data_IF_671955037814
#
_entry.id   IF_671955037814
#
_cell.length_a   1.000
_cell.length_b   1.000
_cell.length_c   1.000
_cell.angle_alpha   90.00
_cell.angle_beta   90.00
_cell.angle_gamma   90.00
#
_symmetry.space_group_name_H-M   'P 1'
#
loop_
_entity.id
_entity.type
_entity.pdbx_description
1 polymer ?
#
# COMPACT_ATOMS: atom_id res chain seq x y z
N UNK A 1 -13.87 -25.71 -25.25
CA UNK A 1 -12.99 -26.18 -24.21
C UNK A 1 -11.27 -26.14 -25.21
N UNK A 2 -11.11 -26.92 -25.94
CA UNK A 2 -10.26 -27.48 -26.67
C UNK A 2 -9.50 -26.06 -27.01
N UNK A 3 -10.07 -24.84 -27.34
CA UNK A 3 -9.19 -23.52 -28.27
C UNK A 3 -9.00 -23.07 -27.14
N UNK A 4 -9.54 -22.82 -26.02
CA UNK A 4 -8.81 -22.04 -24.64
C UNK A 4 -7.87 -22.62 -24.09
N UNK A 5 -8.36 -23.57 -24.01
CA UNK A 5 -6.64 -24.35 -23.63
C UNK A 5 -5.69 -24.14 -24.46
N UNK A 6 -5.50 -23.80 -25.80
CA UNK A 6 -4.27 -24.36 -26.58
C UNK A 6 -4.32 -22.93 -26.66
N UNK A 7 -5.06 -21.38 -26.92
CA UNK A 7 -4.77 -20.46 -26.63
C UNK A 7 -4.11 -19.83 -25.23
N UNK A 8 -4.22 -20.78 -24.23
CA UNK A 8 -3.43 -20.36 -22.36
C UNK A 8 -2.25 -20.70 -22.62
N UNK A 9 -1.94 -21.59 -23.61
CA UNK A 9 -0.88 -22.74 -23.23
C UNK A 9 0.00 -21.76 -24.71
N UNK A 10 -0.55 -20.93 -25.63
CA UNK A 10 0.24 -20.58 -26.25
C UNK A 10 0.60 -18.97 -25.78
N UNK A 11 -0.03 -18.59 -24.99
CA UNK A 11 0.54 -17.19 -23.91
C UNK A 11 1.37 -17.07 -23.24
N UNK A 12 1.42 -18.48 -22.51
CA UNK A 12 1.76 -18.99 -21.68
C UNK A 12 3.49 -19.22 -21.73
N UNK A 13 3.41 -19.86 -23.17
CA UNK A 13 5.41 -20.16 -24.06
C UNK A 13 5.82 -19.09 -24.51
N UNK A 14 4.66 -18.06 -24.56
CA UNK A 14 5.65 -16.51 -25.21
C UNK A 14 5.75 -15.65 -23.88
N UNK A 15 4.89 -15.44 -23.12
CA UNK A 15 4.74 -14.60 -21.32
C UNK A 15 4.44 -15.48 -20.75
N UNK A 16 5.57 -16.12 -20.48
CA UNK A 16 5.59 -17.13 -19.08
C UNK A 16 4.66 -16.01 -17.58
N UNK A 17 3.74 -16.98 -17.10
CA UNK A 17 3.51 -16.05 -15.80
C UNK A 17 2.88 -14.94 -16.05
N UNK A 18 2.21 -14.73 -17.16
CA UNK A 18 1.75 -13.08 -17.45
C UNK A 18 0.37 -13.43 -16.97
N UNK A 19 -0.23 -14.72 -18.00
CA UNK A 19 -1.53 -15.05 -16.85
C UNK A 19 -2.06 -14.82 -15.68
N UNK A 20 -1.55 -16.17 -15.49
CA UNK A 20 -1.06 -15.94 -13.74
C UNK A 20 -0.84 -14.80 -13.15
N UNK A 21 -0.29 -14.22 -13.16
CA UNK A 21 -0.01 -12.53 -11.88
C UNK A 21 -1.18 -11.91 -12.59
N UNK A 22 -1.85 -11.72 -14.12
CA UNK A 22 -2.92 -10.66 -14.32
C UNK A 22 -4.41 -11.45 -14.15
N UNK A 23 -4.61 -13.04 -13.85
CA UNK A 23 -5.72 -13.38 -12.87
C UNK A 23 -5.62 -12.82 -11.21
N UNK A 24 -4.42 -13.34 -11.08
CA UNK A 24 -4.10 -12.96 -9.54
C UNK A 24 -4.28 -11.78 -9.25
N UNK A 25 -3.93 -11.09 -9.52
CA UNK A 25 -3.96 -9.21 -9.34
C UNK A 25 -5.32 -8.69 -9.58
N UNK A 26 -6.66 -9.83 -9.94
CA UNK A 26 -7.78 -9.52 -9.87
C UNK A 26 -8.81 -10.36 -9.27
N UNK A 27 -8.02 -11.19 -8.13
CA UNK A 27 -9.23 -11.89 -7.48
C UNK A 27 -7.83 -11.98 -6.27
N UNK A 28 -6.87 -12.60 -5.97
CA UNK A 28 -6.08 -12.56 -4.86
C UNK A 28 -6.64 -11.80 -3.75
N UNK A 29 -6.71 -10.89 -3.59
CA UNK A 29 -7.04 -9.53 -2.62
C UNK A 29 -8.70 -9.53 -2.30
N UNK A 30 -9.59 -9.74 -3.25
CA UNK A 30 -10.95 -10.24 -2.63
C UNK A 30 -11.59 -10.47 -1.75
N UNK A 31 -10.44 -11.87 -1.66
CA UNK A 31 -11.05 -12.42 -0.13
C UNK A 31 -10.17 -11.98 0.67
N UNK A 32 -9.35 -11.16 0.95
CA UNK A 32 -8.28 -11.06 2.13
C UNK A 32 -9.59 -9.55 3.03
N UNK A 33 -10.19 -10.07 3.73
CA UNK A 33 -11.30 -8.70 4.57
C UNK A 33 -10.58 -7.67 5.72
N UNK A 34 -10.38 -6.85 5.16
CA UNK A 34 -9.63 -5.66 6.32
C UNK A 34 -10.59 -5.83 6.97
N UNK A 35 -10.12 -4.64 8.21
CA UNK A 35 -10.95 -4.39 9.65
C UNK A 35 -11.17 -5.24 10.74
N UNK A 36 -11.01 -6.80 9.90
CA UNK A 36 -11.95 -7.77 10.71
C UNK A 36 -11.89 -8.09 12.25
N UNK A 37 -10.88 -7.17 12.97
CA UNK A 37 -11.49 -6.74 14.23
C UNK A 37 -12.64 -6.21 14.99
N UNK A 38 -13.30 -5.37 13.58
CA UNK A 38 -14.36 -4.61 14.01
C UNK A 38 -15.92 -5.59 13.11
N UNK A 39 -15.30 -6.52 12.60
CA UNK A 39 -16.78 -7.77 11.84
C UNK A 39 -17.52 -7.85 12.36
N UNK A 40 -18.22 -8.00 14.21
CA UNK A 40 -18.87 -8.39 14.84
C UNK A 40 -19.89 -6.73 15.26
N UNK A 41 -19.13 -6.10 14.36
CA UNK A 41 -19.69 -4.28 14.49
C UNK A 41 -20.40 -4.02 13.34
N UNK A 42 -21.11 -2.65 12.75
CA UNK A 42 -21.85 -2.51 11.81
C UNK A 42 -20.75 -1.62 10.35
N UNK A 43 -19.65 -1.71 10.55
CA UNK A 43 -18.99 -1.48 9.96
C UNK A 43 -19.20 -1.64 8.09
N UNK A 44 -19.30 -1.02 7.26
CA UNK A 44 -18.71 -1.27 5.87
C UNK A 44 -17.85 -2.78 5.57
N UNK A 45 -17.73 -3.44 5.10
CA UNK A 45 -16.91 -4.43 4.69
C UNK A 45 -16.02 -4.04 3.83
N UNK A 46 -15.31 -4.03 3.45
CA UNK A 46 -13.71 -4.03 2.76
C UNK A 46 -12.65 -5.22 2.70
N UNK A 47 -12.27 -5.13 1.09
CA UNK A 47 -11.50 -5.90 1.11
C UNK A 47 -10.47 -5.79 0.68
N UNK A 48 -8.58 -5.94 0.82
CA UNK A 48 -7.65 -5.73 0.24
C UNK A 48 -7.87 -4.69 -1.44
N UNK A 49 -8.55 -5.84 -2.34
CA UNK A 49 -8.95 -5.27 -3.82
C UNK A 49 -9.42 -3.94 -3.75
N UNK A 50 -10.36 -3.22 -3.05
CA UNK A 50 -11.01 -2.65 -2.71
C UNK A 50 -10.35 -1.65 -2.63
N UNK A 51 -9.58 -1.71 -1.54
CA UNK A 51 -8.36 -1.00 -0.65
C UNK A 51 -7.06 -0.60 -1.36
N UNK A 52 -6.46 -1.27 -1.90
CA UNK A 52 -5.53 -1.19 -3.24
C UNK A 52 -6.20 -0.21 -4.15
N UNK A 53 -7.08 -0.61 -4.68
CA UNK A 53 -7.93 0.60 -5.84
C UNK A 53 -8.08 1.61 -5.32
N UNK A 54 -8.39 1.46 -4.16
CA UNK A 54 -8.71 3.15 -3.54
C UNK A 54 -7.79 3.71 -3.21
N UNK A 55 -6.45 3.51 -2.80
CA UNK A 55 -5.21 3.74 -2.85
C UNK A 55 -4.18 3.91 -3.57
N UNK A 56 -4.67 3.52 -4.79
CA UNK A 56 -3.83 3.91 -6.04
C UNK A 56 -4.40 5.11 -6.82
N UNK A 57 -5.65 5.23 -6.52
CA UNK A 57 -6.88 6.70 -7.05
C UNK A 57 -6.36 7.63 -6.03
N UNK A 58 -6.27 7.47 -4.97
CA UNK A 58 -5.84 8.34 -3.70
C UNK A 58 -3.60 8.80 -4.30
N UNK A 59 -3.11 7.89 -4.53
CA UNK A 59 -1.78 8.22 -4.64
C UNK A 59 -1.58 9.19 -6.28
N UNK A 60 -2.72 8.71 -7.08
CA UNK A 60 -2.29 9.61 -8.18
C UNK A 60 -3.02 11.29 -8.02
N UNK A 61 -3.83 11.40 -6.75
CA UNK A 61 -4.29 12.62 -6.15
C UNK A 61 -2.91 13.39 -5.10
N UNK A 62 -2.15 12.57 -4.39
CA UNK A 62 -1.24 13.48 -3.97
C UNK A 62 -0.18 13.03 -4.81
N UNK A 63 0.23 12.65 -5.53
CA UNK A 63 1.50 12.92 -6.51
C UNK A 63 1.14 14.03 -7.14
N UNK A 64 0.06 14.14 -7.86
CA UNK A 64 -0.01 15.52 -8.76
C UNK A 64 -0.07 16.77 -7.96
N UNK A 65 -0.86 16.42 -6.88
CA UNK A 65 -0.17 18.02 -5.35
C UNK A 65 0.53 18.32 -5.36
N UNK A 66 1.50 17.00 -5.08
CA UNK A 66 2.72 17.38 -4.12
C UNK A 66 4.15 17.58 -5.28
N UNK A 67 3.62 16.86 -6.75
CA UNK A 67 4.90 16.93 -7.81
C UNK A 67 5.32 18.62 -8.15
N UNK A 68 4.36 19.54 -8.36
CA UNK A 68 5.46 20.71 -7.98
C UNK A 68 6.26 21.49 -6.89
N UNK A 69 6.09 20.50 -5.90
CA UNK A 69 7.09 21.08 -4.82
C UNK A 69 8.63 20.54 -5.12
N UNK A 70 8.91 19.30 -6.25
CA UNK A 70 10.07 18.37 -6.04
C UNK A 70 10.64 18.83 -7.50
N UNK A 71 12.47 18.92 -7.31
CA UNK A 71 12.87 18.81 -8.58
C UNK A 71 14.08 17.74 -7.91
N UNK A 72 14.32 16.56 -9.26
CA UNK A 72 12.92 16.20 -10.33
C UNK A 72 11.97 15.70 -9.96
N UNK A 73 10.92 15.50 -10.49
CA UNK A 73 9.49 15.04 -10.37
C UNK A 73 9.40 13.97 -9.48
N UNK A 74 8.54 13.86 -8.89
CA UNK A 74 8.58 12.42 -7.99
C UNK A 74 8.48 11.38 -8.87
N UNK A 75 8.60 10.10 -9.45
CA UNK A 75 8.52 8.80 -9.67
C UNK A 75 6.98 8.42 -9.17
N UNK A 76 6.09 8.88 -10.36
CA UNK A 76 4.72 8.53 -10.21
C UNK A 76 4.62 7.08 -11.00
N UNK A 77 5.34 6.95 -11.57
CA UNK A 77 5.38 4.87 -12.00
C UNK A 77 5.66 4.58 -10.71
N UNK A 78 6.53 4.22 -10.72
CA UNK A 78 6.86 3.74 -8.94
C UNK A 78 5.88 3.87 -8.00
N UNK A 79 5.30 4.60 -7.64
CA UNK A 79 4.36 5.16 -6.60
C UNK A 79 3.04 4.18 -6.56
N UNK A 80 2.24 4.21 -7.84
CA UNK A 80 0.76 3.75 -8.56
C UNK A 80 1.16 2.34 -8.54
N UNK A 81 2.84 1.86 -9.13
CA UNK A 81 2.72 0.39 -8.85
C UNK A 81 3.14 0.20 -7.75
N UNK A 82 3.67 0.52 -6.89
CA UNK A 82 3.58 0.13 -5.69
C UNK A 82 2.59 -0.28 -5.28
N UNK A 83 1.35 0.67 -4.82
CA UNK A 83 -0.01 0.50 -4.70
C UNK A 83 -0.92 -0.52 -5.22
N UNK A 84 -0.19 -0.63 -6.43
CA UNK A 84 -0.72 -1.79 -7.47
C UNK A 84 -0.98 -3.11 -6.94
N UNK A 85 0.88 -3.46 -6.05
CA UNK A 85 1.14 -4.98 -5.59
C UNK A 85 1.61 -4.87 -3.99
N UNK A 86 1.35 -3.75 -3.51
CA UNK A 86 2.13 -3.68 -1.94
C UNK A 86 1.26 -4.88 -1.44
N UNK A 87 -0.20 -5.03 -1.38
CA UNK A 87 -0.87 -5.83 -0.73
C UNK A 87 -1.44 -7.20 -1.24
N UNK A 88 0.21 -7.30 -2.28
CA UNK A 88 -0.05 -8.99 -3.14
C UNK A 88 0.07 -10.34 -2.25
N UNK A 89 1.18 -9.78 -1.49
CA UNK A 89 1.82 -10.94 -0.48
C UNK A 89 0.78 -11.31 0.09
N UNK A 90 0.23 -10.59 0.89
CA UNK A 90 -1.20 -9.93 1.58
C UNK A 90 -2.14 -11.68 1.35
N UNK A 91 -2.73 -11.19 -0.12
CA UNK A 91 -3.26 -11.67 -1.20
C UNK A 91 -2.85 -13.43 -1.49
N UNK A 92 -1.71 -13.58 -1.16
CA UNK A 92 -1.19 -15.12 -1.33
C UNK A 92 -1.44 -15.92 -0.39
N UNK A 93 -0.80 -15.11 0.77
CA UNK A 93 -0.93 -15.69 2.30
C UNK A 93 -2.33 -15.66 2.98
N UNK A 94 -3.87 -15.17 2.17
CA UNK A 94 -4.83 -15.00 2.83
C UNK A 94 -4.93 -14.82 3.91
N UNK A 95 -4.85 -13.54 4.29
CA UNK A 95 -4.42 -12.63 5.38
C UNK A 95 -4.35 -11.76 5.59
N UNK A 96 -5.03 -10.30 5.90
CA UNK A 96 -4.78 -9.32 6.34
C UNK A 96 -3.99 -9.21 7.71
N UNK A 97 -3.29 -8.53 8.30
CA UNK A 97 -2.44 -8.60 9.75
C UNK A 97 -2.86 -6.77 10.19
N UNK A 98 -3.33 -6.96 11.29
CA UNK A 98 -3.25 -5.61 11.70
C UNK A 98 -2.10 -4.46 12.32
N UNK A 99 -1.50 -3.96 11.78
CA UNK A 99 0.20 -3.42 12.03
C UNK A 99 0.48 -3.53 13.10
N UNK A 100 -0.44 -3.44 14.40
CA UNK A 100 0.04 -3.20 16.08
C UNK A 100 -0.11 -4.89 16.32
N UNK A 101 -0.30 -5.98 15.59
CA UNK A 101 -0.17 -7.11 15.87
C UNK A 101 0.38 -8.35 14.90
N UNK A 102 1.43 -7.46 13.54
CA UNK A 102 1.94 -8.24 13.39
C UNK A 102 3.49 -8.71 13.75
N UNK A 103 3.38 -9.75 13.98
CA UNK A 103 4.22 -10.66 14.02
C UNK A 103 6.13 -10.37 13.39
N UNK A 104 6.81 -10.22 13.71
CA UNK A 104 8.14 -9.45 13.38
C UNK A 104 8.64 -10.30 12.12
N UNK A 105 8.21 -11.38 11.88
CA UNK A 105 8.48 -12.55 10.25
C UNK A 105 7.37 -12.15 9.04
N UNK A 106 6.42 -11.66 9.64
CA UNK A 106 5.21 -11.48 8.80
C UNK A 106 5.41 -11.10 7.43
N UNK A 107 6.43 -9.15 8.01
CA UNK A 107 6.87 -8.64 6.54
C UNK A 107 6.95 -9.37 5.04
N UNK A 108 8.17 -10.41 5.79
CA UNK A 108 9.62 -11.11 4.71
C UNK A 108 8.49 -12.80 4.61
N UNK A 109 7.38 -13.27 5.29
CA UNK A 109 6.53 -14.09 4.67
C UNK A 109 5.35 -13.52 3.23
N UNK A 110 4.99 -12.28 3.47
CA UNK A 110 4.29 -11.12 2.81
C UNK A 110 5.26 -11.56 1.29
N UNK A 111 6.58 -11.10 1.44
CA UNK A 111 7.99 -10.52 0.31
C UNK A 111 7.80 -12.08 -0.28
N UNK A 112 8.29 -12.92 0.58
CA UNK A 112 8.12 -14.42 0.09
C UNK A 112 7.13 -14.99 -0.93
N UNK A 113 6.44 -14.60 -0.38
CA UNK A 113 5.01 -15.02 -0.90
C UNK A 113 4.60 -13.93 -2.36
N UNK A 114 4.95 -12.49 -2.77
CA UNK A 114 4.99 -12.14 -3.72
C UNK A 114 6.07 -12.55 -4.39
N UNK A 115 6.81 -12.74 -4.14
CA UNK A 115 8.57 -12.95 -5.30
C UNK A 115 8.18 -14.29 -5.86
N UNK A 116 7.27 -15.35 -5.21
CA UNK A 116 7.53 -16.35 -5.36
C UNK A 116 6.26 -16.48 -6.87
N UNK A 117 4.76 -15.26 -6.74
CA UNK A 117 4.34 -15.31 -7.22
C UNK A 117 4.75 -14.64 -8.75
N UNK A 118 5.65 -13.80 -8.57
CA UNK A 118 5.94 -12.12 -9.41
C UNK A 118 7.48 -13.21 -10.35
N UNK A 119 8.19 -13.63 -9.86
CA UNK A 119 9.35 -14.43 -10.48
C UNK A 119 9.52 -15.20 -11.68
N UNK A 120 8.00 -15.27 -11.78
CA UNK A 120 7.94 -16.25 -13.17
C UNK A 120 8.04 -14.99 -14.14
N UNK A 121 7.69 -14.12 -14.08
CA UNK A 121 7.37 -13.09 -15.16
C UNK A 121 9.21 -12.02 -15.82
N UNK A 122 10.26 -13.53 -15.22
CA UNK A 122 11.12 -13.13 -15.62
C UNK A 122 11.84 -11.59 -15.41
N UNK A 123 13.79 -11.78 -16.02
CA UNK A 123 14.69 -10.37 -15.58
C UNK A 123 14.01 -9.12 -15.76
N UNK A 124 13.22 -8.83 -17.24
CA UNK A 124 12.98 -7.62 -18.14
C UNK A 124 11.98 -6.64 -16.88
N UNK A 125 11.11 -8.15 -16.20
CA UNK A 125 9.72 -7.59 -15.61
C UNK A 125 9.93 -7.35 -14.25
N UNK A 126 10.03 -8.37 -13.51
CA UNK A 126 10.00 -8.65 -12.58
C UNK A 126 10.88 -7.97 -11.47
N UNK A 127 12.04 -7.44 -11.74
CA UNK A 127 12.50 -6.18 -11.22
C UNK A 127 11.90 -4.74 -10.62
N UNK A 128 10.85 -4.66 -11.95
CA UNK A 128 10.37 -3.11 -11.70
C UNK A 128 9.65 -3.58 -10.86
N UNK A 129 8.55 -4.36 -11.07
CA UNK A 129 7.20 -5.14 -9.52
C UNK A 129 8.32 -5.19 -8.39
N UNK A 130 9.11 -6.14 -8.03
CA UNK A 130 9.68 -5.92 -6.98
C UNK A 130 10.36 -4.45 -6.21
N UNK A 131 10.88 -3.74 -7.21
CA UNK A 131 11.03 -2.25 -7.09
C UNK A 131 9.99 -1.66 -6.09
N UNK A 132 8.95 -1.95 -6.46
CA UNK A 132 8.05 -1.13 -6.36
C UNK A 132 7.23 -1.74 -5.06
N UNK A 133 7.09 -3.31 -5.37
CA UNK A 133 7.03 -3.78 -3.72
C UNK A 133 7.47 -3.39 -2.28
N UNK A 134 9.06 -3.54 -2.55
CA UNK A 134 9.92 -2.53 -1.64
C UNK A 134 9.55 -1.38 -1.32
N UNK A 135 9.43 -0.72 -2.12
CA UNK A 135 9.10 0.93 -2.11
C UNK A 135 8.44 0.75 -0.04
N UNK A 136 7.34 0.05 -0.04
CA UNK A 136 7.07 0.20 1.51
C UNK A 136 7.73 0.03 2.35
N UNK A 137 8.80 -0.52 2.52
CA UNK A 137 10.07 -0.46 3.46
C UNK A 137 10.97 -0.27 3.26
N UNK A 138 11.42 1.30 2.26
CA UNK A 138 12.33 1.49 2.31
C UNK A 138 13.13 2.16 3.11
N UNK A 139 12.29 2.43 4.04
CA UNK A 139 12.50 3.81 5.42
C UNK A 139 12.31 3.06 6.78
N UNK A 140 12.44 1.61 6.19
CA UNK A 140 12.46 0.76 7.21
C UNK A 140 13.57 -0.32 7.54
N UNK A 141 13.80 -0.48 9.06
CA UNK A 141 14.82 -1.59 9.22
C UNK A 141 14.53 -2.32 9.30
N UNK A 142 14.59 -3.45 8.41
CA UNK A 142 14.25 -5.02 8.04
C UNK A 142 15.25 -5.74 8.09
N UNK A 143 15.69 -6.24 9.25
CA UNK A 143 17.15 -7.20 8.74
C UNK A 143 17.22 -8.47 8.51
N UNK A 144 15.63 -9.03 8.65
CA UNK A 144 15.79 -10.37 8.33
C UNK A 144 14.55 -10.64 6.99
N UNK A 145 14.93 -9.61 5.94
CA UNK A 145 14.97 -9.26 4.30
C UNK A 145 16.14 -10.52 4.15
N UNK A 146 16.45 -10.84 2.92
CA UNK A 146 17.04 -11.47 1.95
C UNK A 146 18.24 -9.89 1.71
N UNK A 147 19.61 -9.99 1.40
CA UNK A 147 20.51 -9.14 0.91
C UNK A 147 20.41 -8.54 0.08
N UNK A 148 19.59 -9.08 -1.63
CA UNK A 148 19.34 -8.44 -2.52
C UNK A 148 18.13 -7.58 -2.48
N UNK A 149 17.34 -8.35 -1.33
CA UNK A 149 15.82 -7.07 -1.08
C UNK A 149 16.50 -5.77 -0.04
N UNK A 150 17.46 -5.84 0.24
CA UNK A 150 17.69 -4.95 1.20
C UNK A 150 18.57 -4.19 0.39
N UNK A 151 19.39 -4.85 -0.54
CA UNK A 151 20.27 -4.13 -1.64
C UNK A 151 19.06 -2.65 -2.33
N UNK A 152 18.15 -3.06 -2.72
CA UNK A 152 17.20 -2.31 -3.47
C UNK A 152 16.37 -1.36 -2.29
N UNK A 153 15.94 -2.02 -1.13
CA UNK A 153 15.69 -0.94 -0.45
C UNK A 153 16.64 0.26 0.08
N UNK A 154 18.02 -0.42 0.21
CA UNK A 154 18.91 1.20 0.16
C UNK A 154 18.94 1.83 -1.10
N UNK A 155 18.79 1.43 -1.71
CA UNK A 155 19.18 2.32 -3.00
C UNK A 155 17.78 2.96 -3.28
N UNK A 156 16.66 2.42 -2.95
CA UNK A 156 15.17 3.50 -2.99
C UNK A 156 15.22 4.57 -1.55
N UNK A 157 15.90 3.93 -0.32
CA UNK A 157 15.77 4.90 -0.20
C UNK A 157 16.49 6.20 0.29
N UNK A 158 17.75 6.45 -0.73
CA UNK A 158 18.75 7.07 -1.44
C UNK A 158 17.97 7.75 -2.79
N UNK A 159 17.47 7.24 -3.03
CA UNK A 159 17.19 7.95 -4.42
C UNK A 159 15.66 7.85 -4.70
N UNK A 160 15.17 7.62 -3.64
CA UNK A 160 13.46 7.43 -3.78
C UNK A 160 13.07 7.78 -2.05
N UNK A 161 13.72 8.04 -1.63
CA UNK A 161 12.69 8.58 0.30
C UNK A 161 11.77 9.40 0.10
N UNK A 162 11.62 10.06 -0.78
CA UNK A 162 10.49 11.10 -1.14
C UNK A 162 9.33 10.27 -1.11
N UNK A 163 9.68 9.27 -2.08
CA UNK A 163 8.40 8.48 -2.88
C UNK A 163 7.59 7.27 -1.72
N UNK A 164 8.83 6.87 -1.01
CA UNK A 164 8.49 6.00 0.15
C UNK A 164 8.04 6.52 1.27
N UNK A 165 8.46 8.24 1.89
CA UNK A 165 7.00 8.95 2.12
C UNK A 165 5.92 9.10 2.16
N UNK A 166 5.72 9.16 0.43
CA UNK A 166 4.42 9.20 0.17
C UNK A 166 3.68 8.50 0.00
N UNK A 167 4.23 7.17 -0.13
CA UNK A 167 3.55 5.86 -0.19
C UNK A 167 3.27 5.66 1.66
N UNK A 168 4.00 6.03 2.73
CA UNK A 168 3.62 6.06 3.76
C UNK A 168 2.27 7.05 4.37
N UNK A 169 2.54 8.61 3.70
CA UNK A 169 1.16 9.06 3.69
C UNK A 169 0.07 9.12 2.88
N UNK A 170 0.23 7.97 1.93
CA UNK A 170 -1.20 7.82 1.44
C UNK A 170 -2.15 6.72 1.75
N UNK A 171 -0.92 5.52 2.58
CA UNK A 171 -1.76 4.38 3.36
C UNK A 171 -2.41 4.90 4.64
N UNK A 172 -1.59 5.73 5.66
CA UNK A 172 -2.37 6.42 6.36
C UNK A 172 -3.68 7.44 6.02
N UNK A 173 -3.81 8.09 5.34
CA UNK A 173 -5.17 8.48 4.95
C UNK A 173 -6.03 7.99 3.88
N UNK A 174 -6.02 6.58 3.48
CA UNK A 174 -6.58 5.69 2.86
C UNK A 174 -7.21 5.54 4.62
N UNK A 175 -6.59 4.73 5.71
CA UNK A 175 -7.26 4.15 6.68
C UNK A 175 -8.09 5.29 7.33
N UNK A 176 -7.26 7.08 7.18
CA UNK A 176 -8.30 7.72 8.15
C UNK A 176 -9.75 8.11 7.42
N UNK A 177 -9.54 8.21 5.98
CA UNK A 177 -10.65 7.87 5.00
C UNK A 177 -11.93 7.10 5.03
N UNK A 178 -11.61 5.99 5.49
CA UNK A 178 -12.21 4.85 5.50
C UNK A 178 -12.58 4.95 7.25
N UNK A 179 -12.03 5.22 8.29
CA UNK A 179 -12.41 5.87 9.23
C UNK A 179 -13.65 7.17 9.96
N UNK A 180 -13.37 8.16 9.11
CA UNK A 180 -14.22 9.07 8.28
C UNK A 180 -15.71 8.64 7.78
N UNK A 181 -15.58 7.97 7.29
CA UNK A 181 -16.54 6.88 6.56
C UNK A 181 -17.45 6.17 7.31
N UNK A 182 -17.11 5.53 8.01
CA UNK A 182 -18.08 4.86 9.36
C UNK A 182 -18.24 5.96 10.53
N UNK A 183 -17.59 7.07 10.77
CA UNK A 183 -18.12 7.89 11.80
C UNK A 183 -19.30 8.57 11.07
N UNK A 184 -19.21 9.17 9.86
CA UNK A 184 -19.81 10.07 9.17
C UNK A 184 -21.34 9.08 8.67
N UNK A 185 -21.24 7.41 8.93
CA UNK A 185 -22.55 6.67 8.89
C UNK A 185 -22.94 6.71 10.21
N UNK A 186 -22.25 7.15 11.14
CA UNK A 186 -22.58 6.67 12.98
C UNK A 186 -22.72 5.18 13.43
N UNK A 187 -21.98 4.42 12.48
CA UNK A 187 -21.80 2.69 12.80
C UNK A 187 -21.01 2.83 13.62
N UNK A 188 -19.76 3.42 14.02
CA UNK A 188 -18.94 3.30 14.62
C UNK A 188 -17.61 4.18 15.17
N UNK A 189 -17.99 5.42 15.92
CA UNK A 189 -16.89 6.03 16.29
C UNK A 189 -15.81 5.84 16.87
N UNK A 190 -15.39 5.09 17.90
CA UNK A 190 -14.40 4.36 17.74
C UNK A 190 -13.10 4.22 17.06
N UNK A 191 -13.96 3.75 15.44
CA UNK A 191 -12.74 2.94 14.66
C UNK A 191 -11.49 4.98 14.34
N UNK A 192 -12.24 5.79 14.18
CA UNK A 192 -12.09 7.07 14.09
C UNK A 192 -11.24 7.47 14.80
N UNK A 193 -11.48 7.66 16.56
CA UNK A 193 -10.93 7.68 17.39
C UNK A 193 -9.50 6.90 17.13
N UNK A 194 -9.41 5.62 17.44
CA UNK A 194 -8.22 4.92 17.21
C UNK A 194 -7.57 5.13 16.13
N UNK A 195 -7.97 5.43 15.09
CA UNK A 195 -7.33 5.60 13.72
C UNK A 195 -6.37 7.35 14.26
N UNK A 196 -7.15 8.30 14.76
CA UNK A 196 -6.72 9.12 14.74
C UNK A 196 -5.89 9.21 15.76
N UNK A 197 -5.88 8.99 17.12
CA UNK A 197 -4.87 8.76 17.79
C UNK A 197 -3.08 8.24 17.05
N UNK A 198 -3.29 7.24 16.65
CA UNK A 198 -2.01 6.19 15.85
C UNK A 198 -1.60 7.00 14.86
N UNK A 199 -2.66 8.10 13.80
CA UNK A 199 -2.45 8.60 12.65
C UNK A 199 -1.73 9.67 12.69
N UNK A 200 -2.38 10.49 13.91
CA UNK A 200 -1.99 12.25 13.76
C UNK A 200 -0.68 12.59 14.03
N UNK A 201 -0.17 11.74 15.02
CA UNK A 201 1.19 12.09 15.37
C UNK A 201 2.59 12.09 13.49
N UNK A 202 2.11 10.41 13.19
CA UNK A 202 2.64 10.43 11.74
C UNK A 202 2.40 11.57 11.06
N UNK A 203 1.71 11.57 10.59
CA UNK A 203 0.82 13.14 9.74
C UNK A 203 1.37 14.38 10.52
N UNK A 204 1.95 14.67 11.11
CA UNK A 204 2.32 15.60 11.97
C UNK A 204 4.35 15.49 11.46
N UNK A 205 4.57 14.40 11.99
CA UNK A 205 6.07 13.92 11.00
C UNK A 205 6.53 14.24 9.81
N UNK A 206 5.38 13.48 8.80
CA UNK A 206 5.60 13.90 7.54
C UNK A 206 5.08 15.55 7.04
N UNK A 207 4.39 15.72 7.32
CA UNK A 207 4.43 17.67 7.21
C UNK A 207 5.82 18.12 7.37
N UNK A 208 6.60 17.54 8.25
CA UNK A 208 7.78 18.14 8.70
C UNK A 208 8.78 17.46 7.44
N UNK A 209 8.77 16.22 7.21
CA UNK A 209 9.65 15.59 6.21
C UNK A 209 9.64 15.83 4.16
N UNK A 210 8.11 16.02 4.14
CA UNK A 210 7.67 15.84 2.83
C UNK A 210 7.28 17.35 2.70
N UNK A 211 8.65 17.73 1.40
CA UNK A 211 8.01 18.79 0.73
C UNK A 211 6.69 19.12 0.14
N UNK A 212 6.10 20.10 0.07
CA UNK A 212 4.52 20.57 0.47
C UNK A 212 3.68 19.86 0.83
N UNK A 213 3.39 18.78 1.83
CA UNK A 213 2.58 17.97 2.14
C UNK A 213 1.68 18.76 2.99
N UNK A 214 2.27 20.02 4.22
CA UNK A 214 1.87 20.75 4.77
C UNK A 214 0.71 22.01 4.45
N UNK A 215 1.43 21.72 2.85
CA UNK A 215 0.44 23.33 2.61
C UNK A 215 -0.33 22.58 1.72
N UNK A 216 -1.17 21.48 0.94
CA UNK A 216 -1.57 20.76 -0.08
C UNK A 216 -1.99 19.49 0.45
N UNK A 217 -1.83 18.91 1.75
CA UNK A 217 -2.49 17.49 2.09
C UNK A 217 -2.96 17.86 3.89
N UNK A 218 -1.98 17.58 3.97
CA UNK A 218 -2.18 18.12 5.75
C UNK A 218 -2.09 19.74 6.10
N UNK A 219 -2.78 19.89 5.76
CA UNK A 219 -3.22 21.68 5.79
C UNK A 219 -3.45 21.88 7.24
N UNK A 220 -3.02 23.24 8.17
CA UNK A 220 -3.19 23.75 9.35
C UNK A 220 -4.72 23.34 9.26
N UNK A 221 -5.86 23.98 8.80
CA UNK A 221 -6.97 23.40 8.60
C UNK A 221 -7.40 22.43 8.87
N UNK A 222 -7.08 21.62 7.62
CA UNK A 222 -7.80 19.72 8.05
C UNK A 222 -7.06 19.23 9.54
N UNK A 223 -5.71 19.84 9.83
CA UNK A 223 -4.94 19.22 11.52
C UNK A 223 -5.63 19.98 12.48
N UNK A 224 -6.11 20.71 12.53
CA UNK A 224 -6.76 21.34 13.17
C UNK A 224 -8.16 20.68 13.35
N UNK A 225 -9.05 20.75 12.56
CA UNK A 225 -9.86 20.21 12.89
C UNK A 225 -10.10 18.49 12.90
N UNK A 226 -9.28 17.79 12.34
CA UNK A 226 -9.02 16.53 12.65
C UNK A 226 -8.65 16.13 14.31
N UNK A 227 -7.53 16.96 14.83
CA UNK A 227 -6.71 16.95 16.49
C UNK A 227 -8.24 17.65 17.57
N UNK A 228 -9.15 18.30 17.08
CA UNK A 228 -10.28 18.82 17.43
C UNK A 228 -11.46 17.40 17.76
N UNK A 229 -11.55 16.17 17.15
CA UNK A 229 -12.53 15.03 17.59
C UNK A 229 -11.67 14.34 18.43
N UNK A 230 -10.12 14.37 18.80
CA UNK A 230 -9.27 13.47 19.90
C UNK A 230 -10.15 14.34 21.24
N UNK A 231 -10.25 13.46 21.58
CA UNK A 231 -10.64 13.53 23.04
C UNK A 231 -9.62 13.04 24.13
N UNK A 232 -8.57 13.76 24.65
CA UNK A 232 -7.33 13.69 25.10
C UNK A 232 -7.49 12.77 26.65
#
# INVERSE_FOLDING_TARGET
>A
METIDKVNNGIDRSWKGVSDVWLAAQTILCGVVRWSKYENTFIRRQDDLQHSYSASILAKIFVEKLNPYFFPALDKELIISAFLVHDHGEGELKRDICYGSKPANCDLEEYQAFVKRYSQLGPAVFPSFERAYLLQYALEYKPDFPESAKAIMRDLAVDNGYEALCFTAIEIWDYLLYALEQDAAKTHNVILEEVLRNQVPRLDELAAKLPGFAKEIWTKEISSSLKSLIKW
#
